data_IF_164299612504
#
_entry.id   IF_164299612504
#
_cell.length_a   1.000
_cell.length_b   1.000
_cell.length_c   1.000
_cell.angle_alpha   90.00
_cell.angle_beta   90.00
_cell.angle_gamma   90.00
#
_symmetry.space_group_name_H-M   'P 1'
#
loop_
_entity.id
_entity.type
_entity.pdbx_description
1 polymer ?
#
# COMPACT_ATOMS: atom_id res chain seq x y z
N UNK A 1 -24.26 -59.36 47.78
CA UNK A 1 -24.71 -58.32 46.18
C UNK A 1 -24.93 -56.87 46.30
N UNK A 2 -24.14 -55.78 46.16
CA UNK A 2 -24.34 -54.37 46.26
C UNK A 2 -25.08 -53.58 45.27
N UNK A 3 -25.64 -51.83 45.82
CA UNK A 3 -25.25 -51.00 45.38
C UNK A 3 -25.77 -49.67 46.01
N UNK A 4 -25.29 -49.15 47.00
CA UNK A 4 -25.02 -47.66 47.47
C UNK A 4 -24.36 -47.12 47.21
N UNK A 5 -24.07 -46.93 45.53
CA UNK A 5 -23.09 -45.72 45.47
C UNK A 5 -23.34 -44.83 44.46
N UNK A 6 -24.74 -44.72 44.66
CA UNK A 6 -25.55 -43.81 43.44
C UNK A 6 -25.45 -42.20 43.61
N UNK A 7 -26.10 -41.85 44.67
CA UNK A 7 -25.61 -40.25 45.35
C UNK A 7 -24.01 -39.44 45.50
N UNK A 8 -23.48 -39.59 45.77
CA UNK A 8 -22.33 -39.09 46.55
C UNK A 8 -21.16 -39.21 45.19
N UNK A 9 -21.57 -40.25 44.33
CA UNK A 9 -20.67 -40.18 43.04
C UNK A 9 -20.92 -39.24 42.69
N UNK A 10 -22.65 -38.81 41.71
CA UNK A 10 -23.11 -37.79 41.28
C UNK A 10 -23.04 -36.50 41.42
N UNK A 11 -22.85 -36.27 42.69
CA UNK A 11 -22.43 -34.90 43.63
C UNK A 11 -20.98 -34.66 43.61
N UNK A 12 -20.25 -35.65 43.31
CA UNK A 12 -18.92 -35.21 42.80
C UNK A 12 -18.20 -35.17 41.67
N UNK A 13 -19.26 -35.98 40.58
CA UNK A 13 -18.99 -35.82 39.29
C UNK A 13 -19.22 -34.38 39.00
N UNK A 14 -20.50 -33.93 39.18
CA UNK A 14 -21.11 -32.79 38.95
C UNK A 14 -20.23 -31.42 39.15
N UNK A 15 -19.62 -31.23 40.84
CA UNK A 15 -18.58 -30.85 41.26
C UNK A 15 -17.39 -30.65 40.54
N UNK A 16 -16.56 -31.62 39.62
CA UNK A 16 -15.83 -31.66 39.09
C UNK A 16 -15.82 -31.11 37.54
N UNK A 17 -17.24 -31.00 37.13
CA UNK A 17 -17.67 -30.78 35.79
C UNK A 17 -17.63 -29.05 35.71
N UNK A 18 -18.23 -28.49 36.63
CA UNK A 18 -18.40 -27.30 37.47
C UNK A 18 -17.44 -26.39 37.36
N UNK A 19 -16.43 -27.34 38.04
CA UNK A 19 -14.53 -26.55 38.20
C UNK A 19 -14.25 -26.07 36.71
N UNK A 20 -14.65 -27.12 35.74
CA UNK A 20 -14.04 -27.98 34.31
C UNK A 20 -14.12 -26.91 33.48
N UNK A 21 -15.84 -26.62 33.48
CA UNK A 21 -16.67 -25.69 32.88
C UNK A 21 -15.75 -23.94 33.45
N UNK A 22 -15.66 -23.57 34.43
CA UNK A 22 -14.98 -22.45 34.64
C UNK A 22 -13.93 -21.96 34.55
N UNK A 23 -12.93 -23.28 34.26
CA UNK A 23 -11.33 -23.67 33.49
C UNK A 23 -11.73 -22.70 32.18
N UNK A 24 -12.20 -23.79 31.59
CA UNK A 24 -12.67 -23.18 29.97
C UNK A 24 -13.02 -22.06 29.98
N UNK A 25 -14.16 -21.73 30.78
CA UNK A 25 -14.63 -20.49 30.08
C UNK A 25 -13.97 -18.80 31.04
N UNK A 26 -12.78 -19.37 32.01
CA UNK A 26 -11.97 -18.05 32.60
C UNK A 26 -11.14 -17.99 31.17
N UNK A 27 -10.30 -19.43 30.37
CA UNK A 27 -9.58 -19.34 28.99
C UNK A 27 -10.13 -18.33 27.72
N UNK A 28 -11.49 -18.91 27.66
CA UNK A 28 -12.18 -18.00 26.54
C UNK A 28 -12.25 -16.42 27.11
N UNK A 29 -12.28 -16.03 28.36
CA UNK A 29 -12.42 -14.65 28.93
C UNK A 29 -11.17 -13.87 28.45
N UNK A 30 -10.19 -14.57 29.15
CA UNK A 30 -8.53 -13.95 29.01
C UNK A 30 -8.38 -13.58 27.23
N UNK A 31 -9.09 -14.20 26.32
CA UNK A 31 -8.67 -13.78 24.86
C UNK A 31 -9.87 -12.65 24.39
N UNK A 32 -10.85 -12.47 25.17
CA UNK A 32 -11.21 -10.90 25.01
C UNK A 32 -10.93 -9.75 25.61
N UNK A 33 -9.57 -10.10 26.30
CA UNK A 33 -9.03 -8.61 26.77
C UNK A 33 -7.72 -8.63 26.26
N UNK A 34 -7.54 -9.07 25.11
CA UNK A 34 -6.09 -8.85 23.87
C UNK A 34 -6.56 -7.40 23.40
N UNK A 35 -6.31 -6.15 23.52
CA UNK A 35 -6.80 -4.93 23.33
C UNK A 35 -6.54 -5.57 21.24
N UNK A 36 -7.92 -5.60 20.77
CA UNK A 36 -7.94 -5.53 19.38
C UNK A 36 -7.30 -3.88 18.83
N UNK A 37 -6.31 -4.01 18.37
CA UNK A 37 -5.40 -3.13 17.72
C UNK A 37 -6.95 -2.15 16.68
N UNK A 38 -7.34 -1.34 16.52
CA UNK A 38 -8.63 -0.60 16.51
C UNK A 38 -8.09 -0.03 14.58
N UNK A 39 -6.79 -0.65 14.26
CA UNK A 39 -6.73 -0.17 13.02
C UNK A 39 -6.18 -1.31 12.28
N UNK A 40 -5.93 -2.44 12.45
CA UNK A 40 -6.14 -3.78 11.45
C UNK A 40 -7.45 -4.09 10.93
N UNK A 41 -8.04 -2.70 10.71
CA UNK A 41 -9.00 -3.30 9.29
C UNK A 41 -8.29 -2.74 7.57
N UNK A 42 -8.26 -3.33 6.98
CA UNK A 42 -7.92 -2.98 5.41
C UNK A 42 -8.90 -1.89 4.94
N UNK A 43 -8.63 -0.38 5.26
CA UNK A 43 -9.55 0.41 4.92
C UNK A 43 -9.16 0.50 3.49
N UNK A 44 -9.91 -0.55 2.50
CA UNK A 44 -9.98 -0.43 1.02
C UNK A 44 -10.25 0.56 0.66
N UNK A 45 -9.42 2.05 -0.04
CA UNK A 45 -10.27 3.13 -0.02
C UNK A 45 -10.43 2.90 -1.41
N UNK A 46 -11.82 2.41 -2.00
CA UNK A 46 -11.90 2.63 -3.37
C UNK A 46 -12.12 4.30 -3.97
N UNK A 47 -11.17 4.69 -4.75
CA UNK A 47 -11.20 5.82 -5.53
C UNK A 47 -11.25 5.28 -6.92
N UNK A 48 -12.13 5.11 -7.76
CA UNK A 48 -11.62 5.02 -9.42
C UNK A 48 -11.46 6.20 -10.15
N UNK A 49 -10.63 5.83 -10.47
CA UNK A 49 -9.55 6.83 -11.75
C UNK A 49 -11.08 6.92 -12.94
N UNK A 50 -11.10 8.47 -12.91
CA UNK A 50 -12.63 8.80 -14.21
C UNK A 50 -11.54 9.02 -15.53
N UNK A 51 -11.14 8.13 -16.21
CA UNK A 51 -10.73 8.71 -17.28
C UNK A 51 -11.49 8.65 -18.56
N UNK A 52 -11.16 9.79 -19.50
CA UNK A 52 -12.06 9.70 -20.49
C UNK A 52 -11.38 9.46 -21.54
N UNK A 53 -11.08 8.46 -22.01
CA UNK A 53 -10.83 7.73 -23.24
C UNK A 53 -10.16 8.50 -24.23
N UNK A 54 -9.36 8.75 -24.97
CA UNK A 54 -8.74 9.17 -25.94
C UNK A 54 -7.93 8.63 -26.49
N UNK A 55 -7.75 7.91 -27.94
CA UNK A 55 -6.72 6.84 -28.49
C UNK A 55 -5.61 7.72 -29.24
N UNK A 56 -4.62 7.20 -29.75
CA UNK A 56 -3.33 7.88 -29.91
C UNK A 56 -3.17 8.27 -31.20
N UNK A 57 -1.82 9.29 -31.51
CA UNK A 57 -1.36 9.61 -32.53
C UNK A 57 0.29 9.36 -32.49
N UNK A 58 0.72 8.86 -33.72
CA UNK A 58 1.98 8.47 -33.85
C UNK A 58 2.75 9.30 -34.26
N UNK A 59 4.26 9.44 -33.88
CA UNK A 59 5.20 9.72 -34.61
C UNK A 59 6.72 9.31 -33.89
N UNK A 60 7.60 8.98 -34.70
CA UNK A 60 8.85 9.00 -34.50
C UNK A 60 9.89 9.79 -34.06
N UNK A 61 10.70 9.60 -34.05
CA UNK A 61 12.20 9.72 -34.11
C UNK A 61 13.04 9.46 -33.06
N UNK A 62 14.41 8.34 -33.32
CA UNK A 62 15.76 8.31 -32.83
C UNK A 62 16.30 9.45 -33.07
N UNK A 63 17.21 9.62 -31.97
CA UNK A 63 18.57 10.28 -31.83
C UNK A 63 19.35 9.80 -30.74
N UNK A 64 20.59 9.44 -30.69
CA UNK A 64 21.42 9.11 -29.83
C UNK A 64 22.38 10.01 -29.75
N UNK A 65 22.76 10.78 -28.40
CA UNK A 65 23.81 11.06 -28.08
C UNK A 65 23.89 11.12 -26.39
N UNK A 66 25.54 10.92 -25.98
CA UNK A 66 26.71 11.56 -24.90
C UNK A 66 25.97 11.46 -24.05
N UNK A 67 26.64 10.73 -23.06
CA UNK A 67 26.29 10.97 -21.66
C UNK A 67 27.46 12.20 -21.34
N UNK A 68 27.10 13.37 -20.43
CA UNK A 68 27.58 14.06 -19.38
C UNK A 68 26.72 14.58 -18.24
N UNK A 69 27.37 14.08 -17.13
CA UNK A 69 26.69 14.43 -15.87
C UNK A 69 26.74 15.80 -15.50
N UNK A 70 25.27 16.49 -15.43
CA UNK A 70 25.50 18.08 -15.03
C UNK A 70 23.74 17.87 -14.68
N UNK A 71 24.01 18.00 -13.10
CA UNK A 71 23.17 17.58 -12.19
C UNK A 71 22.47 18.84 -11.91
N UNK A 72 21.39 19.49 -13.41
CA UNK A 72 20.71 21.17 -13.23
C UNK A 72 19.38 20.18 -12.77
N UNK A 73 19.13 20.85 -11.63
CA UNK A 73 17.50 21.11 -11.28
C UNK A 73 16.56 22.25 -12.33
N UNK A 74 16.46 21.57 -13.60
CA UNK A 74 14.89 21.27 -14.02
C UNK A 74 14.12 21.06 -13.62
N UNK A 75 13.45 22.32 -12.67
CA UNK A 75 11.68 22.20 -12.45
C UNK A 75 11.36 21.83 -13.95
N UNK A 76 11.09 21.07 -14.96
CA UNK A 76 10.13 20.92 -15.77
C UNK A 76 9.18 21.54 -15.21
N UNK A 77 8.72 22.68 -16.01
CA UNK A 77 7.71 23.45 -15.71
C UNK A 77 6.09 22.18 -16.49
N UNK A 78 5.54 21.41 -15.55
CA UNK A 78 4.68 20.19 -15.72
C UNK A 78 3.53 21.49 -16.16
N UNK A 79 2.67 20.97 -17.57
CA UNK A 79 1.68 21.57 -17.90
C UNK A 79 0.46 21.09 -17.00
N UNK A 80 0.07 21.75 -16.02
CA UNK A 80 -0.92 21.52 -15.49
C UNK A 80 -2.75 20.55 -15.98
N UNK A 81 -2.72 20.89 -17.14
CA UNK A 81 -3.77 20.24 -17.78
C UNK A 81 -3.30 18.66 -18.20
N UNK A 82 -2.09 18.30 -18.04
CA UNK A 82 -1.96 17.58 -18.49
C UNK A 82 -1.44 15.95 -17.17
N UNK A 83 -1.64 16.97 -15.84
CA UNK A 83 -1.66 16.16 -14.57
C UNK A 83 -2.99 16.07 -13.92
N UNK A 84 -3.35 14.77 -13.23
CA UNK A 84 -4.35 14.23 -12.43
C UNK A 84 -4.05 14.31 -10.88
N UNK A 85 -4.81 14.41 -10.26
CA UNK A 85 -4.54 14.22 -8.48
C UNK A 85 -5.23 13.07 -8.04
N UNK A 86 -5.13 12.54 -6.89
CA UNK A 86 -5.30 11.85 -6.02
C UNK A 86 -5.13 12.38 -4.75
N UNK A 87 -6.54 12.26 -3.71
CA UNK A 87 -6.09 12.76 -2.45
C UNK A 87 -5.87 11.51 -1.27
N UNK A 88 -4.75 11.22 -0.60
CA UNK A 88 -4.53 10.29 0.24
C UNK A 88 -4.84 10.80 1.71
N UNK A 89 -6.30 10.85 2.31
CA UNK A 89 -6.78 11.44 3.26
C UNK A 89 -5.85 10.70 4.39
N UNK A 90 -5.43 9.33 4.63
CA UNK A 90 -5.21 8.70 6.02
C UNK A 90 -3.40 9.01 5.97
N UNK A 91 -2.40 10.00 4.89
CA UNK A 91 -1.64 10.31 4.99
C UNK A 91 -1.48 12.12 5.13
N UNK A 92 -2.63 12.76 4.73
CA UNK A 92 -2.81 14.07 4.57
C UNK A 92 -1.96 14.51 3.40
N UNK A 93 -2.18 13.49 2.23
CA UNK A 93 -1.15 14.23 1.11
C UNK A 93 -1.98 14.16 -0.57
N UNK A 94 -1.72 15.31 -1.37
CA UNK A 94 -2.52 14.94 -2.21
C UNK A 94 -1.25 14.89 -3.18
N UNK A 95 -1.18 13.47 -4.10
CA UNK A 95 -0.63 12.80 -5.03
C UNK A 95 -0.64 12.98 -6.11
N UNK A 96 0.23 13.57 -7.63
CA UNK A 96 -0.29 14.22 -8.75
C UNK A 96 0.70 13.02 -9.55
N UNK A 97 0.20 13.23 -10.71
CA UNK A 97 0.22 11.66 -11.98
C UNK A 97 -0.26 12.36 -13.14
N UNK A 98 1.05 12.23 -14.14
CA UNK A 98 0.67 12.37 -15.49
C UNK A 98 -0.25 11.66 -16.09
N UNK A 99 -1.53 12.25 -16.76
CA UNK A 99 -2.52 11.73 -17.04
C UNK A 99 -2.11 10.49 -18.56
N UNK A 100 -2.76 9.17 -18.75
CA UNK A 100 -2.66 8.51 -20.04
C UNK A 100 -2.10 7.41 -19.37
N UNK A 101 -2.19 7.09 -18.48
CA UNK A 101 -2.13 5.60 -17.32
C UNK A 101 -3.53 5.28 -17.27
N UNK A 102 -3.89 3.91 -16.91
CA UNK A 102 -5.03 3.19 -17.14
C UNK A 102 -5.60 3.63 -15.86
N UNK A 103 -6.88 2.48 -15.20
CA UNK A 103 -7.22 2.48 -13.68
C UNK A 103 -5.62 2.31 -12.99
N UNK A 104 -5.96 2.63 -11.63
CA UNK A 104 -5.39 2.45 -10.18
C UNK A 104 -5.96 2.24 -9.58
N UNK A 105 -5.73 1.92 -8.27
CA UNK A 105 -6.10 1.71 -6.56
C UNK A 105 -4.72 2.00 -6.19
N UNK A 106 -5.33 2.37 -4.75
CA UNK A 106 -3.86 2.78 -3.64
C UNK A 106 -4.55 2.12 -2.71
N UNK A 107 -3.70 1.72 -1.49
CA UNK A 107 -3.56 1.32 -0.55
C UNK A 107 -2.29 1.43 0.31
N UNK A 108 -2.92 2.45 1.47
CA UNK A 108 -2.28 2.83 2.55
C UNK A 108 -1.94 1.70 4.04
N UNK A 109 -0.71 1.61 3.66
CA UNK A 109 0.10 0.56 4.69
C UNK A 109 0.49 1.03 5.92
N UNK A 110 1.43 0.40 6.95
CA UNK A 110 2.04 1.04 8.07
C UNK A 110 2.88 -0.21 8.59
N UNK A 111 4.23 0.02 8.49
CA UNK A 111 5.25 -0.96 9.11
C UNK A 111 5.59 -1.14 10.52
N UNK A 112 5.90 -1.90 10.96
CA UNK A 112 5.81 -2.26 12.19
C UNK A 112 6.87 -1.26 13.30
N UNK A 113 7.44 -0.68 12.54
CA UNK A 113 8.12 0.44 12.85
C UNK A 113 7.43 1.70 13.08
N UNK A 114 6.05 1.47 12.62
CA UNK A 114 5.85 2.88 12.58
C UNK A 114 5.24 3.55 11.05
N UNK A 115 6.21 3.88 10.20
CA UNK A 115 6.43 3.87 8.72
C UNK A 115 4.98 4.02 8.01
N UNK A 116 4.91 4.76 7.62
CA UNK A 116 3.17 4.72 7.11
C UNK A 116 3.59 4.50 5.25
N UNK A 117 2.95 3.98 4.66
CA UNK A 117 3.40 3.59 2.60
C UNK A 117 1.84 3.68 2.46
N UNK A 118 1.71 4.16 0.95
CA UNK A 118 1.07 4.50 0.19
C UNK A 118 1.41 3.64 -0.94
N UNK A 119 0.80 2.46 -1.22
CA UNK A 119 1.38 1.43 -2.72
C UNK A 119 0.36 1.68 -3.63
N UNK A 120 0.36 2.02 -5.01
CA UNK A 120 -0.65 2.28 -6.35
C UNK A 120 0.03 0.69 -7.19
N UNK A 121 -0.92 0.63 -7.76
CA UNK A 121 -1.60 -1.28 -7.95
C UNK A 121 -2.35 -1.17 -9.30
N UNK A 122 -2.24 -1.64 -10.06
CA UNK A 122 -2.85 -1.76 -11.55
C UNK A 122 -3.48 -2.93 -11.74
N UNK A 123 -4.54 -3.72 -11.70
CA UNK A 123 -4.62 -4.92 -12.03
C UNK A 123 -4.46 -5.21 -13.59
N UNK A 124 -4.38 -4.61 -14.47
CA UNK A 124 -3.40 -4.38 -15.74
C UNK A 124 -1.97 -4.55 -15.83
N UNK A 125 -1.48 -4.60 -14.12
CA UNK A 125 -0.18 -4.88 -14.07
C UNK A 125 0.36 -6.20 -13.84
N UNK A 126 -0.96 -6.40 -12.96
CA UNK A 126 -0.98 -8.50 -12.44
C UNK A 126 -0.22 -9.09 -13.55
N UNK A 127 1.02 -9.56 -12.89
CA UNK A 127 1.84 -10.42 -13.87
C UNK A 127 1.34 -12.05 -13.04
N UNK A 128 1.90 -12.73 -14.32
CA UNK A 128 2.08 -14.16 -14.47
C UNK A 128 3.26 -15.13 -13.84
N UNK A 129 4.05 -14.27 -13.67
CA UNK A 129 5.24 -14.60 -13.17
C UNK A 129 5.46 -14.82 -11.69
N UNK A 130 4.81 -14.02 -11.06
CA UNK A 130 5.17 -14.27 -9.69
C UNK A 130 3.69 -14.75 -9.14
N UNK A 131 3.54 -15.65 -8.15
CA UNK A 131 2.19 -16.03 -7.52
C UNK A 131 1.29 -15.29 -6.65
N UNK A 132 1.96 -14.12 -6.57
CA UNK A 132 1.47 -12.60 -5.27
C UNK A 132 1.44 -11.70 -5.99
N UNK A 133 1.46 -11.48 -7.53
CA UNK A 133 1.66 -10.18 -7.93
C UNK A 133 0.53 -9.55 -7.51
N UNK A 134 0.40 -8.67 -6.94
CA UNK A 134 -0.77 -7.70 -6.83
C UNK A 134 -0.90 -6.21 -8.11
N UNK A 135 0.39 -5.80 -9.08
CA UNK A 135 0.57 -4.95 -9.80
C UNK A 135 0.90 -3.77 -9.54
N UNK A 136 1.81 -3.71 -8.17
CA UNK A 136 2.04 -2.72 -7.45
C UNK A 136 3.19 -2.11 -8.85
N UNK A 137 3.14 -0.75 -9.07
CA UNK A 137 4.01 -0.09 -9.63
C UNK A 137 4.71 1.36 -8.92
N UNK A 138 4.08 1.51 -7.94
CA UNK A 138 5.26 2.77 -7.05
C UNK A 138 4.56 2.88 -5.54
N UNK A 139 5.17 3.51 -4.64
CA UNK A 139 5.28 3.63 -3.40
C UNK A 139 5.62 4.51 -3.00
N UNK A 140 5.11 5.22 -1.88
CA UNK A 140 5.44 6.67 -1.64
C UNK A 140 5.29 6.41 -0.41
N UNK A 141 6.29 6.40 0.66
CA UNK A 141 7.21 6.10 2.03
C UNK A 141 6.99 7.58 2.91
N UNK A 142 6.39 8.32 3.47
CA UNK A 142 6.23 9.13 4.88
C UNK A 142 7.53 8.76 5.76
N UNK A 143 8.38 9.79 6.15
CA UNK A 143 9.36 9.44 7.09
C UNK A 143 10.29 8.22 6.69
N UNK A 144 10.93 7.74 5.51
CA UNK A 144 11.29 6.74 5.20
C UNK A 144 12.84 6.52 6.20
N UNK A 145 13.35 5.32 6.55
CA UNK A 145 14.28 5.09 7.62
C UNK A 145 15.72 4.79 6.69
N UNK A 146 16.69 4.53 7.37
CA UNK A 146 17.61 4.67 6.06
C UNK A 146 17.80 3.27 5.42
N UNK A 147 17.60 2.18 5.78
CA UNK A 147 17.09 1.11 4.99
C UNK A 147 16.08 1.17 3.73
N UNK A 148 15.27 1.87 3.56
CA UNK A 148 13.93 2.13 2.65
C UNK A 148 14.42 3.68 2.30
N UNK A 149 15.33 4.26 2.18
CA UNK A 149 15.92 5.40 1.52
C UNK A 149 17.10 4.36 0.98
N UNK A 150 17.18 3.38 0.98
CA UNK A 150 18.45 2.80 -0.31
C UNK A 150 17.47 2.60 -1.66
N UNK A 151 16.23 2.55 -1.29
CA UNK A 151 15.15 1.81 -2.51
C UNK A 151 14.61 3.15 -3.15
N UNK A 152 14.92 4.31 -2.99
CA UNK A 152 13.97 5.23 -2.98
C UNK A 152 14.65 5.70 -4.40
N UNK A 153 13.63 6.03 -5.15
CA UNK A 153 14.13 6.35 -6.97
C UNK A 153 14.24 8.15 -6.81
N UNK A 154 12.95 8.25 -5.96
CA UNK A 154 12.85 10.53 -5.83
C UNK A 154 12.72 10.37 -4.06
N UNK A 155 12.93 11.89 -4.03
CA UNK A 155 12.37 12.23 -2.55
C UNK A 155 12.31 13.31 -2.73
N UNK A 156 11.30 14.09 -1.88
CA UNK A 156 10.73 15.46 -1.81
C UNK A 156 9.81 15.72 -0.09
N UNK A 157 9.89 16.75 0.20
CA UNK A 157 9.39 17.69 1.59
C UNK A 157 8.37 18.53 1.44
N UNK A 158 7.70 18.28 2.39
CA UNK A 158 6.07 18.70 2.50
C UNK A 158 6.01 18.93 3.87
N UNK A 159 5.79 19.93 3.95
CA UNK A 159 5.75 20.71 5.39
C UNK A 159 6.19 20.11 6.21
N UNK A 160 7.34 20.02 6.09
CA UNK A 160 8.90 19.86 6.98
C UNK A 160 8.62 17.68 7.19
N UNK A 161 7.86 17.17 6.37
CA UNK A 161 7.47 15.74 6.24
C UNK A 161 8.64 15.46 4.78
N UNK A 162 9.74 14.37 5.03
CA UNK A 162 10.28 13.72 3.83
C UNK A 162 9.35 12.59 3.15
N UNK A 163 9.10 12.55 1.73
CA UNK A 163 7.98 11.74 1.32
C UNK A 163 9.43 10.98 0.61
N UNK A 164 9.35 9.44 0.04
CA UNK A 164 10.05 9.02 -0.61
C UNK A 164 9.38 8.38 -1.76
N UNK A 165 9.55 8.56 -2.76
CA UNK A 165 8.79 7.33 -3.95
C UNK A 165 9.73 6.46 -4.53
N UNK A 166 9.15 5.09 -4.49
CA UNK A 166 9.83 4.04 -4.48
C UNK A 166 9.10 3.51 -5.92
N UNK A 167 10.02 2.74 -7.06
CA UNK A 167 9.50 2.13 -8.23
C UNK A 167 9.09 1.10 -8.26
N UNK A 168 8.33 -0.01 -8.59
CA UNK A 168 8.81 -1.59 -8.32
C UNK A 168 9.09 -2.02 -9.46
N UNK A 169 9.93 -3.35 -9.09
CA UNK A 169 10.90 -3.95 -10.26
C UNK A 169 10.35 -4.92 -11.64
N UNK A 170 10.79 -4.56 -12.38
CA UNK A 170 9.89 -5.32 -13.69
C UNK A 170 9.69 -6.44 -13.91
N UNK A 171 10.22 -7.36 -12.81
CA UNK A 171 10.47 -8.93 -12.61
C UNK A 171 8.71 -9.84 -12.66
N UNK A 172 7.91 -8.84 -11.98
CA UNK A 172 6.80 -10.10 -11.61
C UNK A 172 5.76 -9.41 -12.81
N UNK A 173 6.15 -8.76 -13.50
CA UNK A 173 4.49 -7.98 -14.86
C UNK A 173 5.09 -9.13 -16.00
N UNK A 174 4.06 -9.31 -16.84
CA UNK A 174 4.16 -9.39 -18.47
C UNK A 174 3.97 -8.28 -18.67
N UNK A 175 4.05 -6.91 -18.56
CA UNK A 175 3.43 -5.91 -19.65
C UNK A 175 4.58 -4.62 -18.71
N UNK A 176 5.96 -4.74 -18.81
CA UNK A 176 6.76 -4.02 -18.84
C UNK A 176 6.72 -2.86 -19.28
N UNK A 177 6.12 -2.34 -20.69
CA UNK A 177 6.08 -1.19 -21.03
C UNK A 177 4.81 -0.29 -20.34
N UNK A 178 3.62 -0.72 -20.13
CA UNK A 178 2.78 -1.07 -19.39
C UNK A 178 2.89 -0.07 -17.83
N UNK A 179 3.80 -0.98 -17.31
CA UNK A 179 4.57 -1.18 -15.92
C UNK A 179 5.67 0.53 -16.12
N UNK A 180 6.41 1.01 -17.23
CA UNK A 180 6.87 2.44 -16.81
C UNK A 180 5.98 3.46 -17.36
N UNK A 181 5.16 2.81 -18.29
CA UNK A 181 3.97 4.22 -18.54
C UNK A 181 3.43 4.45 -16.85
N UNK A 182 3.31 3.64 -16.19
CA UNK A 182 2.46 4.02 -14.73
C UNK A 182 3.23 4.71 -14.21
N UNK A 183 4.84 4.02 -13.91
CA UNK A 183 5.83 4.60 -12.98
C UNK A 183 6.53 5.76 -13.19
N UNK A 184 6.14 5.94 -14.92
CA UNK A 184 6.98 7.46 -15.42
C UNK A 184 5.82 8.19 -14.84
N UNK A 185 4.60 8.50 -15.28
CA UNK A 185 3.50 9.28 -15.18
C UNK A 185 3.57 9.68 -13.38
N UNK A 186 4.03 8.78 -12.20
CA UNK A 186 4.22 9.25 -10.96
C UNK A 186 5.41 9.68 -10.55
N UNK A 187 6.32 9.45 -11.26
CA UNK A 187 7.80 10.07 -10.93
C UNK A 187 8.02 11.14 -11.35
N UNK A 188 7.44 11.45 -12.73
CA UNK A 188 7.44 12.65 -13.34
C UNK A 188 6.40 13.95 -12.49
N UNK A 189 5.16 13.28 -11.88
CA UNK A 189 4.39 14.51 -11.08
C UNK A 189 5.38 14.34 -9.94
N UNK A 190 5.89 13.71 -9.14
CA UNK A 190 6.18 13.51 -7.45
C UNK A 190 6.83 14.54 -7.25
N UNK A 191 7.16 15.64 -7.52
CA UNK A 191 8.06 16.93 -6.77
C UNK A 191 6.61 17.70 -6.56
N UNK A 192 4.89 17.83 -7.29
CA UNK A 192 4.17 18.44 -6.62
C UNK A 192 3.39 17.42 -6.25
N UNK A 193 3.95 16.72 -5.27
CA UNK A 193 3.44 16.30 -4.16
C UNK A 193 3.28 17.62 -2.95
N UNK A 194 2.07 17.47 -2.52
CA UNK A 194 1.73 18.47 -1.38
C UNK A 194 1.03 18.22 0.02
N UNK A 195 0.55 18.83 1.11
CA UNK A 195 -0.31 18.45 1.59
C UNK A 195 -1.38 18.22 1.50
N UNK A 196 -2.48 17.81 1.37
CA UNK A 196 -4.01 17.67 1.76
C UNK A 196 -4.46 18.97 2.15
N UNK A 197 -5.09 20.05 1.29
CA UNK A 197 -5.36 21.23 1.95
C UNK A 197 -7.06 21.15 2.36
#
# INVERSE_FOLDING_TARGET
MGKYTGKRTLVTTLSVLAVLLLAIGGVALTRLGAKQDPYVQPETSKSQSSQTTQTPDESSSNDSTGANNAQSEYQATIDPATVSTVDITPMSITVSYVKGVGAFEYEVLRAQNGTRYVEFRSSGLVGTKCTNDMGTFASIIANPSDAESATLSKTTTVDGVKYGLSLADATCTSDGAALQKYQQSFSDAFTLLKKLG
#
